data_IF_209226233002
#
_entry.id   IF_209226233002
#
_cell.length_a   1.000
_cell.length_b   1.000
_cell.length_c   1.000
_cell.angle_alpha   90.00
_cell.angle_beta   90.00
_cell.angle_gamma   90.00
#
_symmetry.space_group_name_H-M   'P 1'
#
loop_
_entity.id
_entity.type
_entity.pdbx_description
1 polymer ?
#
# COMPACT_ATOMS: atom_id res chain seq x y z
N UNK A 1 1.17 2.33 21.23
CA UNK A 1 1.68 3.80 21.23
C UNK A 1 2.50 5.03 21.70
N UNK A 2 1.55 5.39 23.05
CA UNK A 2 2.63 6.14 23.78
C UNK A 2 4.08 5.26 23.92
N UNK A 3 4.10 3.85 24.05
CA UNK A 3 5.38 3.19 24.13
C UNK A 3 6.00 3.22 23.24
N UNK A 4 5.74 3.55 22.12
CA UNK A 4 6.45 3.56 20.65
C UNK A 4 6.92 4.65 20.21
N UNK A 5 6.06 5.85 21.29
CA UNK A 5 6.43 6.82 21.21
C UNK A 5 8.09 7.79 22.01
N UNK A 6 8.07 7.06 23.31
CA UNK A 6 8.53 7.28 24.70
C UNK A 6 9.80 6.35 24.02
N UNK A 7 9.57 4.88 23.43
CA UNK A 7 10.58 3.67 22.94
C UNK A 7 11.36 4.93 21.80
N UNK A 8 11.08 5.39 21.36
CA UNK A 8 11.21 6.03 19.79
C UNK A 8 11.64 7.77 20.31
N UNK A 9 11.79 8.62 21.01
CA UNK A 9 11.77 9.38 21.28
C UNK A 9 13.35 9.38 22.13
N UNK A 10 13.83 8.56 22.26
CA UNK A 10 15.73 8.38 22.08
C UNK A 10 16.16 7.58 20.95
N UNK A 11 16.41 7.80 19.47
CA UNK A 11 17.67 7.91 19.11
C UNK A 11 17.31 6.60 17.41
N UNK A 12 15.97 5.73 18.09
CA UNK A 12 16.24 4.73 16.94
C UNK A 12 14.57 4.83 16.68
N UNK A 13 14.53 5.02 15.47
CA UNK A 13 13.06 5.21 15.07
C UNK A 13 12.73 4.84 13.61
N UNK A 14 12.94 3.35 12.90
CA UNK A 14 12.48 2.99 12.05
C UNK A 14 11.18 3.00 12.03
N UNK A 15 10.14 3.37 12.85
CA UNK A 15 8.79 3.32 13.11
C UNK A 15 7.96 4.74 12.71
N UNK A 16 9.41 5.78 12.50
CA UNK A 16 8.71 7.66 12.21
C UNK A 16 8.65 6.98 10.82
N UNK A 17 7.60 6.41 10.33
CA UNK A 17 7.06 7.26 8.89
C UNK A 17 6.10 8.43 9.45
N UNK A 18 7.19 9.65 9.70
CA UNK A 18 6.35 10.73 10.00
C UNK A 18 5.28 11.20 9.84
N UNK A 19 5.16 10.83 8.46
CA UNK A 19 3.51 11.80 7.68
C UNK A 19 2.60 10.65 8.57
N UNK A 20 2.75 9.26 8.62
CA UNK A 20 1.74 8.46 9.52
C UNK A 20 1.72 8.70 10.81
N UNK A 21 2.93 8.78 11.09
CA UNK A 21 2.49 9.07 12.85
C UNK A 21 2.91 10.23 13.43
N UNK A 22 3.42 11.49 12.79
CA UNK A 22 3.55 12.74 13.13
C UNK A 22 2.18 13.25 14.04
N UNK A 23 2.72 13.70 15.11
CA UNK A 23 1.00 13.98 15.74
C UNK A 23 0.93 15.26 15.96
N UNK A 24 2.00 16.10 15.33
CA UNK A 24 2.10 17.97 15.38
C UNK A 24 1.17 18.36 14.08
N UNK A 25 0.56 19.02 14.82
CA UNK A 25 -0.63 18.96 13.31
C UNK A 25 -0.13 20.24 12.01
N UNK A 26 0.78 21.05 12.73
CA UNK A 26 1.24 22.17 11.56
C UNK A 26 1.93 21.28 10.71
N UNK A 27 3.24 20.60 11.28
CA UNK A 27 4.39 20.04 10.95
C UNK A 27 3.51 18.52 10.02
N UNK A 28 2.50 17.87 10.53
CA UNK A 28 1.29 17.16 9.91
C UNK A 28 1.56 17.50 8.17
N UNK A 29 0.54 18.84 8.60
CA UNK A 29 -0.06 19.41 7.39
C UNK A 29 0.88 19.57 6.64
N UNK A 30 2.24 20.27 6.83
CA UNK A 30 3.49 20.56 5.68
C UNK A 30 3.40 18.74 5.16
N UNK A 31 3.76 18.08 5.71
CA UNK A 31 4.22 16.49 5.20
C UNK A 31 3.33 16.00 4.51
N UNK A 32 1.87 16.00 4.58
CA UNK A 32 0.65 15.83 3.80
C UNK A 32 0.78 16.60 2.23
N UNK A 33 0.84 18.02 2.77
CA UNK A 33 0.96 18.94 1.38
C UNK A 33 2.40 18.23 0.23
N UNK A 34 3.38 18.34 1.20
CA UNK A 34 4.29 17.36 0.08
C UNK A 34 4.39 16.21 -0.19
N UNK A 35 3.64 15.32 0.04
CA UNK A 35 3.12 14.01 -0.37
C UNK A 35 2.09 14.26 -1.72
N UNK A 36 0.87 15.15 -0.98
CA UNK A 36 0.10 15.45 -2.34
C UNK A 36 0.46 16.20 -3.55
N UNK A 37 1.79 16.68 -3.61
CA UNK A 37 2.65 17.42 -4.60
C UNK A 37 3.49 16.15 -4.89
N UNK A 38 3.87 15.74 -4.23
CA UNK A 38 4.43 14.30 -5.16
C UNK A 38 3.47 13.44 -5.70
N UNK A 39 2.51 12.98 -5.06
CA UNK A 39 1.62 11.84 -5.53
C UNK A 39 0.04 11.67 -5.39
N UNK A 40 -0.53 13.24 -5.38
CA UNK A 40 -1.52 13.82 -5.42
C UNK A 40 -2.33 13.42 -6.67
N UNK A 41 -3.64 13.11 -6.57
CA UNK A 41 -4.27 12.86 -7.78
C UNK A 41 -3.87 14.07 -9.38
N UNK A 42 -4.36 14.91 -9.08
CA UNK A 42 -3.32 16.08 -9.99
C UNK A 42 -1.90 15.48 -10.98
N UNK A 43 -1.15 15.04 -9.73
CA UNK A 43 0.32 14.40 -10.42
C UNK A 43 0.10 12.94 -10.92
N UNK A 44 -0.54 12.43 -10.53
CA UNK A 44 -0.42 10.60 -10.89
C UNK A 44 -0.40 10.65 -12.21
N UNK A 45 -0.32 11.94 -13.37
CA UNK A 45 -1.21 11.54 -14.32
C UNK A 45 -0.02 11.48 -15.36
N UNK A 46 1.11 12.10 -14.76
CA UNK A 46 2.44 12.40 -15.39
C UNK A 46 3.03 11.11 -15.20
N UNK A 47 3.10 10.25 -14.35
CA UNK A 47 3.29 8.59 -14.26
C UNK A 47 2.63 7.59 -14.99
N UNK A 48 2.17 7.92 -15.61
CA UNK A 48 1.33 6.52 -16.42
C UNK A 48 2.12 6.37 -17.43
N UNK A 49 3.05 6.92 -18.09
CA UNK A 49 4.46 6.27 -19.57
C UNK A 49 5.02 4.99 -18.07
N UNK A 50 5.17 5.78 -17.07
CA UNK A 50 6.09 4.75 -16.41
C UNK A 50 5.40 3.72 -15.71
N UNK A 51 4.19 3.48 -15.32
CA UNK A 51 3.31 2.71 -14.78
C UNK A 51 2.99 1.61 -16.21
N UNK A 52 2.80 2.27 -17.05
CA UNK A 52 2.63 1.73 -18.92
C UNK A 52 3.32 0.63 -18.80
N UNK A 53 4.58 1.29 -19.07
CA UNK A 53 6.11 0.76 -19.34
C UNK A 53 6.30 -0.39 -18.35
N UNK A 54 6.63 -0.36 -16.85
CA UNK A 54 6.51 -1.52 -16.22
C UNK A 54 5.47 -2.62 -15.77
N UNK A 55 4.45 -1.85 -16.52
CA UNK A 55 2.91 -3.20 -16.46
C UNK A 55 3.41 -3.89 -17.77
N UNK A 56 4.21 -3.60 -19.34
CA UNK A 56 4.36 -4.14 -20.15
C UNK A 56 5.67 -5.47 -19.82
N UNK A 57 6.85 -4.89 -19.23
CA UNK A 57 7.48 -5.64 -18.38
C UNK A 57 7.20 -6.55 -17.72
N UNK A 58 6.55 -6.53 -17.11
CA UNK A 58 5.41 -7.66 -16.22
C UNK A 58 4.68 -8.48 -16.70
N UNK A 59 4.68 -8.07 -18.09
CA UNK A 59 3.94 -8.85 -19.04
C UNK A 59 4.74 -9.92 -19.87
N UNK A 60 5.74 -9.28 -20.03
CA UNK A 60 7.15 -10.35 -20.57
C UNK A 60 7.26 -11.05 -19.75
N UNK A 61 7.66 -10.88 -18.47
CA UNK A 61 8.44 -11.21 -17.39
C UNK A 61 7.19 -12.58 -17.06
N UNK A 62 5.98 -12.51 -17.40
CA UNK A 62 4.83 -13.67 -17.09
C UNK A 62 4.91 -14.53 -18.18
N UNK A 63 5.11 -14.28 -19.50
CA UNK A 63 4.99 -15.10 -20.31
C UNK A 63 6.51 -15.93 -20.52
N UNK A 64 7.73 -15.39 -19.51
CA UNK A 64 9.03 -16.22 -19.79
C UNK A 64 8.69 -17.27 -18.06
N UNK A 65 8.60 -16.79 -17.31
CA UNK A 65 8.31 -17.44 -15.49
C UNK A 65 7.16 -17.13 -14.76
N UNK A 66 5.91 -17.53 -15.71
CA UNK A 66 4.91 -17.19 -14.77
C UNK A 66 4.91 -17.65 -13.63
N UNK A 67 5.46 -18.66 -13.00
CA UNK A 67 5.94 -19.46 -11.15
C UNK A 67 5.89 -18.18 -10.83
N UNK A 68 6.81 -17.30 -11.31
CA UNK A 68 7.29 -16.40 -10.60
C UNK A 68 6.72 -15.02 -10.17
N UNK A 69 5.38 -15.27 -10.45
CA UNK A 69 4.61 -14.05 -10.60
C UNK A 69 4.35 -13.04 -9.51
N UNK A 70 4.84 -13.44 -8.75
CA UNK A 70 4.79 -12.69 -7.22
C UNK A 70 5.99 -12.07 -7.34
N UNK A 71 7.43 -12.30 -7.42
CA UNK A 71 8.81 -12.17 -7.63
C UNK A 71 8.50 -10.34 -8.78
N UNK A 72 7.25 -10.85 -9.77
CA UNK A 72 7.54 -9.82 -11.17
C UNK A 72 6.57 -8.73 -10.46
N UNK A 73 5.43 -8.78 -9.58
CA UNK A 73 4.67 -7.90 -8.76
C UNK A 73 5.34 -7.05 -7.57
N UNK A 74 6.02 -7.70 -7.28
CA UNK A 74 6.96 -7.02 -6.00
C UNK A 74 8.29 -6.63 -6.95
N UNK A 75 8.42 -6.58 -8.10
CA UNK A 75 9.46 -5.92 -8.38
C UNK A 75 8.91 -4.66 -9.11
N UNK A 76 7.34 -5.23 -10.37
CA UNK A 76 6.86 -3.96 -10.74
C UNK A 76 6.37 -2.34 -9.74
N UNK A 77 5.83 -2.98 -8.75
CA UNK A 77 5.33 -1.73 -7.42
C UNK A 77 6.84 -1.39 -6.73
N UNK A 78 7.90 -1.57 -6.34
CA UNK A 78 8.93 -1.42 -6.14
C UNK A 78 9.50 -0.46 -7.44
N UNK A 79 9.72 -0.57 -8.92
CA UNK A 79 9.80 -0.32 -9.86
C UNK A 79 9.34 1.07 -10.10
N UNK A 80 8.25 1.03 -9.74
CA UNK A 80 7.08 2.27 -9.90
C UNK A 80 7.23 3.22 -8.82
N UNK A 81 7.55 2.90 -7.35
CA UNK A 81 7.72 3.81 -6.85
C UNK A 81 8.82 4.41 -6.45
N UNK A 82 9.83 3.46 -7.26
CA UNK A 82 11.64 3.95 -6.73
C UNK A 82 12.09 5.02 -8.09
N UNK A 83 11.02 4.96 -9.45
CA UNK A 83 10.74 5.59 -10.55
C UNK A 83 10.53 7.12 -9.78
N UNK A 84 9.04 6.94 -9.18
CA UNK A 84 8.83 8.24 -8.72
C UNK A 84 9.32 9.40 -7.21
N UNK A 85 10.13 7.96 -6.44
CA UNK A 85 10.23 8.61 -5.50
C UNK A 85 12.25 9.07 -5.73
N UNK A 86 12.66 8.07 -6.35
CA UNK A 86 14.34 8.66 -6.35
C UNK A 86 14.61 8.47 -7.95
N UNK A 87 13.92 8.35 -9.08
CA UNK A 87 14.47 8.58 -10.13
C UNK A 87 14.73 7.22 -10.86
N UNK A 88 15.20 6.50 -10.07
CA UNK A 88 15.69 4.76 -10.43
C UNK A 88 14.84 3.85 -10.52
N UNK A 89 14.65 3.21 -11.74
CA UNK A 89 14.14 2.65 -12.70
C UNK A 89 14.68 0.73 -11.65
N UNK A 90 14.33 -0.28 -11.13
CA UNK A 90 14.13 -1.41 -10.87
C UNK A 90 14.35 -2.37 -11.97
N UNK A 91 15.34 -2.97 -12.78
CA UNK A 91 15.10 -4.20 -13.62
C UNK A 91 15.15 -5.15 -13.63
N UNK A 92 15.17 -6.00 -12.24
CA UNK A 92 15.20 -7.17 -12.02
C UNK A 92 14.93 -7.57 -10.30
N UNK A 93 14.09 -8.63 -10.01
CA UNK A 93 14.03 -8.99 -8.65
C UNK A 93 14.91 -9.23 -7.99
N UNK A 94 16.10 -9.32 -8.15
CA UNK A 94 17.51 -9.43 -8.08
C UNK A 94 17.81 -8.46 -7.28
N UNK A 95 17.49 -7.00 -7.77
CA UNK A 95 18.21 -5.91 -7.44
C UNK A 95 18.20 -5.62 -5.99
N UNK A 96 19.18 -4.93 -5.04
CA UNK A 96 19.49 -5.47 -3.84
C UNK A 96 18.53 -4.36 -2.91
N UNK A 97 17.98 -3.51 -4.21
CA UNK A 97 17.28 -2.32 -3.66
C UNK A 97 15.97 -3.10 -2.95
N UNK A 98 15.44 -3.95 -3.71
CA UNK A 98 14.12 -5.23 -3.63
C UNK A 98 14.23 -5.53 -2.04
N UNK A 99 15.15 -6.09 -2.13
CA UNK A 99 15.77 -7.46 -0.76
C UNK A 99 15.50 -6.44 0.71
N UNK A 100 16.21 -4.95 0.77
CA UNK A 100 16.60 -4.65 1.69
C UNK A 100 15.07 -3.68 1.50
N UNK A 101 14.38 -2.82 0.78
CA UNK A 101 13.26 -2.49 1.07
C UNK A 101 12.50 -3.60 2.13
N UNK A 102 12.03 -4.87 1.11
CA UNK A 102 10.86 -5.77 1.48
C UNK A 102 11.69 -6.55 3.54
N UNK A 103 12.92 -5.97 3.64
CA UNK A 103 13.29 -6.41 4.93
C UNK A 103 12.87 -5.07 5.87
N UNK A 104 13.10 -4.28 5.53
CA UNK A 104 12.58 -2.90 6.14
C UNK A 104 10.65 -2.91 6.76
N UNK A 105 10.27 -3.05 5.61
CA UNK A 105 8.93 -3.11 5.37
C UNK A 105 7.99 -4.80 6.38
N UNK A 106 8.83 -5.86 6.47
CA UNK A 106 8.58 -6.65 7.45
C UNK A 106 8.64 -6.47 8.91
N UNK A 107 9.85 -5.46 9.19
CA UNK A 107 10.48 -5.22 10.50
C UNK A 107 9.37 -4.62 10.66
N UNK A 108 8.78 -3.41 9.52
CA UNK A 108 7.72 -2.47 10.48
C UNK A 108 6.60 -3.01 10.67
N UNK A 109 6.02 -4.18 9.73
CA UNK A 109 5.19 -5.03 10.33
C UNK A 109 5.52 -5.85 11.50
N UNK A 110 5.98 -6.48 11.83
CA UNK A 110 6.75 -7.26 12.89
C UNK A 110 6.06 -6.04 14.18
N UNK A 111 6.50 -5.09 14.09
CA UNK A 111 6.58 -4.14 15.12
C UNK A 111 5.32 -3.77 15.15
N UNK A 112 4.72 -2.98 14.23
CA UNK A 112 3.03 -2.88 14.37
C UNK A 112 2.07 -4.06 14.80
N UNK A 113 2.35 -5.67 14.79
CA UNK A 113 1.57 -6.61 14.95
C UNK A 113 1.62 -6.72 16.96
N UNK A 114 0.34 -6.20 17.46
CA UNK A 114 0.41 -6.27 18.79
C UNK A 114 0.89 -7.88 19.62
N UNK A 115 1.71 -7.78 20.42
CA UNK A 115 1.91 -9.08 21.30
C UNK A 115 3.57 -9.79 20.33
N UNK A 116 3.66 -9.62 19.19
CA UNK A 116 4.60 -10.36 18.57
C UNK A 116 6.00 -9.83 19.07
N UNK A 117 6.61 -9.11 19.42
CA UNK A 117 7.49 -8.62 19.65
C UNK A 117 7.25 -7.47 20.89
N UNK A 118 6.55 -7.10 21.20
CA UNK A 118 6.46 -6.40 22.28
C UNK A 118 5.49 -6.98 23.38
N UNK A 119 5.68 -7.68 24.03
CA UNK A 119 4.61 -8.42 25.13
C UNK A 119 4.16 -6.92 25.59
N UNK A 120 2.66 -7.70 25.06
CA UNK A 120 1.49 -7.41 25.98
C UNK A 120 1.24 -6.13 26.89
N UNK A 121 1.91 -6.73 27.78
CA UNK A 121 2.37 -6.56 29.13
C UNK A 121 3.40 -4.82 29.41
N UNK A 122 4.39 -4.52 28.34
CA UNK A 122 4.73 -2.86 27.90
C UNK A 122 3.39 -2.40 27.10
N UNK A 123 2.85 -2.64 26.14
CA UNK A 123 1.06 -1.93 25.94
C UNK A 123 0.29 -1.37 27.14
N UNK A 124 0.22 -2.68 28.18
CA UNK A 124 -0.59 -2.63 29.49
C UNK A 124 0.01 -1.94 30.47
N UNK A 125 1.17 -1.60 30.48
CA UNK A 125 2.38 -1.39 31.71
C UNK A 125 3.21 -0.55 30.84
N UNK A 126 2.88 0.78 30.26
CA UNK A 126 3.94 1.63 30.13
C UNK A 126 5.31 1.84 30.56
N UNK A 127 5.19 1.96 31.66
CA UNK A 127 6.56 1.89 33.28
C UNK A 127 7.47 1.23 32.89
N UNK A 128 7.32 0.10 32.02
CA UNK A 128 7.92 -1.16 32.03
C UNK A 128 8.80 -0.95 30.92
N UNK A 129 8.31 -0.10 30.01
CA UNK A 129 9.38 0.44 28.84
C UNK A 129 10.38 1.54 29.14
N UNK A 130 10.50 2.21 30.42
CA UNK A 130 11.57 2.52 31.11
C UNK A 130 12.86 2.36 32.01
N UNK A 131 12.20 0.76 32.27
CA UNK A 131 13.12 -0.41 32.60
C UNK A 131 14.97 -0.10 31.77
N UNK A 132 15.66 -0.25 32.42
CA UNK A 132 17.49 -0.03 31.80
C UNK A 132 17.67 -1.54 30.83
N UNK A 133 17.94 -1.55 29.18
CA UNK A 133 17.99 -2.34 28.42
C UNK A 133 18.61 -3.88 29.18
N UNK A 134 19.43 -3.51 29.87
CA UNK A 134 20.28 -4.83 30.58
C UNK A 134 19.45 -5.20 31.26
N UNK A 135 18.35 -4.98 31.98
CA UNK A 135 17.76 -5.83 33.01
C UNK A 135 16.14 -5.77 32.21
N UNK A 136 15.70 -5.56 31.00
CA UNK A 136 15.34 -5.80 30.33
C UNK A 136 14.72 -6.67 29.06
N UNK A 137 14.94 -8.37 29.29
CA UNK A 137 15.00 -8.78 27.94
C UNK A 137 14.12 -8.12 26.97
N UNK A 138 12.93 -8.54 26.81
CA UNK A 138 12.13 -8.18 25.84
C UNK A 138 12.56 -6.61 25.15
N UNK A 139 13.04 -6.01 25.48
CA UNK A 139 14.09 -5.25 25.05
C UNK A 139 15.14 -5.19 23.81
N UNK A 140 15.74 -6.50 23.98
CA UNK A 140 16.91 -7.21 23.22
C UNK A 140 16.20 -7.71 21.50
N UNK A 141 14.89 -7.71 21.39
CA UNK A 141 14.59 -7.48 19.94
C UNK A 141 14.40 -6.80 19.39
N UNK A 142 14.44 -5.25 20.08
CA UNK A 142 13.93 -4.52 19.48
C UNK A 142 15.60 -3.59 18.93
N UNK A 143 16.29 -3.89 19.21
CA UNK A 143 17.30 -3.38 18.66
C UNK A 143 18.98 -3.76 18.98
N UNK A 144 19.48 -4.57 18.15
CA UNK A 144 21.19 -4.05 17.56
C UNK A 144 20.32 -2.99 16.89
N UNK A 145 21.00 -1.63 17.75
CA UNK A 145 21.24 0.01 17.54
C UNK A 145 21.16 0.45 15.90
N UNK A 146 22.26 -0.86 15.64
CA UNK A 146 23.21 -0.63 14.07
C UNK A 146 21.75 -1.11 13.00
N UNK A 147 20.78 -1.19 13.22
CA UNK A 147 19.82 -1.92 12.32
C UNK A 147 19.00 -0.62 11.84
N UNK A 148 18.70 0.42 12.87
CA UNK A 148 17.74 1.24 12.84
C UNK A 148 17.93 2.38 11.77
N UNK A 149 19.41 2.87 12.22
CA UNK A 149 19.81 3.75 11.26
C UNK A 149 20.03 3.38 9.66
N UNK A 150 19.77 2.24 9.64
CA UNK A 150 20.69 1.96 8.13
C UNK A 150 18.94 1.83 7.47
N UNK A 151 18.32 1.91 8.19
CA UNK A 151 16.79 2.33 6.84
C UNK A 151 16.76 4.09 6.73
N UNK A 152 17.17 4.30 7.34
CA UNK A 152 16.83 5.75 7.64
C UNK A 152 18.05 6.48 6.53
N UNK A 153 19.43 5.86 6.96
CA UNK A 153 20.57 6.01 6.07
C UNK A 153 20.10 5.97 4.65
N UNK A 154 19.90 4.59 4.42
CA UNK A 154 19.92 4.32 3.01
C UNK A 154 18.52 4.89 2.45
N UNK A 155 17.24 5.40 3.00
CA UNK A 155 16.59 6.16 2.07
C UNK A 155 16.88 7.57 1.92
N UNK A 156 18.14 8.16 2.90
CA UNK A 156 18.36 9.21 2.61
C UNK A 156 19.46 9.31 1.57
N UNK A 157 20.14 8.26 1.45
CA UNK A 157 21.25 8.15 0.31
C UNK A 157 20.74 7.74 -1.08
N UNK A 158 20.07 7.07 -1.17
CA UNK A 158 18.95 7.13 -2.19
C UNK A 158 18.31 8.82 -2.85
N UNK A 159 17.82 9.50 -1.50
CA UNK A 159 17.28 10.94 -2.06
C UNK A 159 18.23 11.82 -2.43
N UNK A 160 19.18 11.73 -2.07
CA UNK A 160 20.93 12.77 -2.30
C UNK A 160 21.75 12.35 -3.17
N UNK A 161 21.79 10.46 -3.67
CA UNK A 161 22.03 10.50 -4.88
C UNK A 161 20.95 11.27 -6.17
N UNK A 162 19.44 11.04 -5.87
CA UNK A 162 19.01 11.62 -6.87
C UNK A 162 18.88 12.70 -7.60
N UNK A 163 19.01 13.37 -6.26
CA UNK A 163 19.38 15.23 -5.90
C UNK A 163 20.77 15.30 -7.06
N UNK A 164 21.95 14.89 -6.43
CA UNK A 164 22.83 14.75 -6.88
C UNK A 164 23.55 14.74 -8.15
N UNK A 165 23.06 13.59 -8.91
CA UNK A 165 22.87 12.95 -10.26
C UNK A 165 22.01 14.08 -11.69
N UNK A 166 22.84 14.50 -12.49
CA UNK A 166 22.44 14.84 -13.53
C UNK A 166 21.75 14.01 -14.53
N UNK A 167 20.21 14.47 -14.95
CA UNK A 167 19.67 13.54 -16.11
C UNK A 167 18.97 12.59 -14.67
N UNK A 168 18.33 12.34 -14.33
CA UNK A 168 17.67 11.85 -13.23
C UNK A 168 16.10 12.75 -13.46
N UNK A 169 15.26 12.19 -13.55
CA UNK A 169 13.58 13.09 -13.95
C UNK A 169 13.66 13.35 -13.10
N UNK A 170 12.81 14.18 -12.96
CA UNK A 170 12.33 15.29 -11.57
C UNK A 170 11.24 14.38 -10.68
N UNK A 171 11.79 13.97 -9.87
CA UNK A 171 11.48 13.02 -9.01
C UNK A 171 11.13 13.17 -7.29
N UNK A 172 10.09 12.88 -6.64
CA UNK A 172 9.87 13.41 -5.25
C UNK A 172 10.60 13.59 -4.89
N UNK A 173 12.21 13.11 -4.43
CA UNK A 173 13.23 13.33 -3.38
C UNK A 173 13.88 14.66 -4.17
N UNK A 174 13.79 15.31 -5.59
CA UNK A 174 14.65 16.13 -5.89
C UNK A 174 13.66 16.88 -5.76
N UNK A 175 12.54 17.19 -5.56
CA UNK A 175 11.19 18.01 -5.25
C UNK A 175 11.20 18.58 -3.85
N UNK A 176 11.65 17.00 -3.07
CA UNK A 176 11.92 17.81 -1.48
C UNK A 176 13.28 18.07 -0.97
N UNK A 177 14.31 18.23 -2.25
CA UNK A 177 15.44 18.78 -1.89
C UNK A 177 14.87 20.52 -2.39
N UNK A 178 14.57 20.26 -3.36
CA UNK A 178 13.88 22.33 -3.92
C UNK A 178 12.87 22.87 -2.81
N UNK A 179 12.16 22.10 -1.87
CA UNK A 179 11.31 22.80 -0.82
C UNK A 179 11.54 22.34 0.19
N UNK A 180 12.96 22.21 0.73
CA UNK A 180 14.10 22.10 2.28
C UNK A 180 13.70 23.59 2.35
N UNK A 181 14.32 24.14 2.11
CA UNK A 181 14.30 25.54 3.06
C UNK A 181 12.98 26.09 3.34
N UNK A 182 12.50 26.33 2.36
CA UNK A 182 11.05 26.74 2.38
C UNK A 182 10.24 26.50 3.69
N UNK A 183 10.50 24.67 3.72
CA UNK A 183 9.51 24.19 4.99
C UNK A 183 10.37 23.95 6.22
N UNK A 184 11.83 24.02 5.91
CA UNK A 184 13.00 23.58 6.98
C UNK A 184 13.08 21.90 6.94
N UNK A 185 13.29 21.67 6.02
CA UNK A 185 12.99 20.32 6.20
C UNK A 185 14.26 19.42 6.58
N UNK A 186 14.14 18.74 7.55
CA UNK A 186 15.32 18.07 8.64
C UNK A 186 15.81 16.68 7.20
N UNK A 187 17.09 16.61 7.34
CA UNK A 187 17.54 15.42 6.08
C UNK A 187 16.62 13.92 7.01
N UNK A 188 16.33 14.22 8.27
CA UNK A 188 15.09 12.87 8.63
C UNK A 188 14.06 12.90 8.26
N UNK A 189 13.88 14.29 7.83
CA UNK A 189 12.36 13.85 6.82
C UNK A 189 12.41 13.91 5.96
N UNK A 190 13.39 14.34 4.97
CA UNK A 190 13.34 14.09 3.65
C UNK A 190 13.91 12.61 3.56
N UNK A 191 14.30 12.23 4.26
CA UNK A 191 14.53 10.17 4.38
C UNK A 191 12.92 10.13 4.60
N UNK A 192 12.44 10.24 5.34
CA UNK A 192 11.62 9.36 6.04
C UNK A 192 9.92 9.46 5.16
N UNK A 193 10.24 10.74 4.26
CA UNK A 193 9.18 11.20 3.10
C UNK A 193 8.99 10.23 2.07
N UNK A 194 10.64 10.44 1.68
CA UNK A 194 10.76 9.56 0.53
C UNK A 194 10.45 7.86 0.80
N UNK A 195 11.35 7.67 2.12
CA UNK A 195 10.76 5.75 2.74
C UNK A 195 9.27 5.62 2.99
N UNK A 196 8.68 6.39 3.32
CA UNK A 196 7.10 6.16 3.65
C UNK A 196 6.72 5.95 2.05
N UNK A 197 7.00 6.89 0.71
CA UNK A 197 6.62 6.30 -0.70
C UNK A 197 6.65 4.83 -1.00
N UNK A 198 8.06 4.91 -1.03
CA UNK A 198 8.72 4.14 -0.89
C UNK A 198 7.94 2.67 -0.83
N UNK A 199 8.20 2.40 1.02
CA UNK A 199 8.15 1.44 1.34
C UNK A 199 6.31 1.26 1.25
N UNK A 200 5.31 1.68 1.41
CA UNK A 200 3.95 1.92 1.49
C UNK A 200 3.74 1.62 -0.34
N UNK A 201 4.40 1.85 -0.89
CA UNK A 201 3.97 1.61 -2.32
C UNK A 201 4.29 0.47 -2.91
N UNK A 202 5.46 0.08 -2.50
CA UNK A 202 6.34 -1.28 -3.28
C UNK A 202 5.31 -2.88 -2.65
N UNK A 203 5.16 -3.04 -1.24
CA UNK A 203 4.53 -4.11 -0.83
C UNK A 203 3.11 -4.04 -0.67
N UNK A 204 2.18 -3.19 -0.47
CA UNK A 204 0.75 -3.02 -0.75
C UNK A 204 0.30 -3.07 -2.05
N UNK A 205 1.06 -2.61 -3.28
CA UNK A 205 -0.14 -2.67 -4.50
C UNK A 205 0.57 -4.48 -4.91
N UNK A 206 1.87 -4.68 -4.98
CA UNK A 206 2.32 -5.81 -5.06
C UNK A 206 1.17 -7.24 -4.54
N UNK A 207 0.79 -7.13 -3.27
CA UNK A 207 -0.44 -7.91 -2.36
C UNK A 207 -1.34 -7.52 -2.79
N UNK A 208 -2.02 -5.81 -3.43
CA UNK A 208 -3.18 -6.42 -4.46
C UNK A 208 -3.16 -6.94 -5.46
N UNK A 209 -2.11 -6.71 -5.84
CA UNK A 209 -2.24 -7.70 -7.57
C UNK A 209 -2.00 -8.98 -7.26
N UNK A 210 -1.58 -10.05 -6.52
CA UNK A 210 -1.67 -11.41 -5.93
C UNK A 210 -3.17 -11.01 -5.59
N UNK A 211 -3.96 -10.57 -4.87
CA UNK A 211 -4.98 -10.78 -4.41
C UNK A 211 -6.05 -10.64 -5.60
N UNK A 212 -5.42 -10.14 -6.89
CA UNK A 212 -6.22 -9.79 -8.01
C UNK A 212 -5.96 -11.91 -8.67
N UNK A 213 -4.95 -11.71 -8.46
CA UNK A 213 -5.08 -13.72 -9.29
C UNK A 213 -5.73 -14.36 -8.67
N UNK A 214 -5.52 -14.21 -7.23
CA UNK A 214 -6.24 -15.32 -6.48
C UNK A 214 -8.27 -14.65 -6.56
N UNK A 215 -8.16 -13.90 -6.96
CA UNK A 215 -9.96 -13.29 -7.21
C UNK A 215 -10.48 -14.41 -9.02
N UNK A 216 -9.05 -14.12 -9.62
CA UNK A 216 -9.14 -14.14 -11.02
C UNK A 216 -9.21 -15.86 -10.62
N UNK A 217 -8.57 -16.59 -9.99
CA UNK A 217 -8.19 -18.19 -9.64
C UNK A 217 -9.55 -18.43 -9.38
N UNK A 218 -10.07 -18.21 -8.36
CA UNK A 218 -11.37 -18.75 -7.12
C UNK A 218 -12.20 -18.57 -7.55
N UNK A 219 -12.86 -17.50 -8.63
CA UNK A 219 -13.82 -17.13 -9.54
C UNK A 219 -14.21 -16.96 -10.51
N UNK A 220 -13.44 -17.98 -11.56
CA UNK A 220 -13.31 -17.86 -13.00
C UNK A 220 -14.64 -17.35 -13.78
N UNK A 221 -15.87 -17.75 -13.56
CA UNK A 221 -16.88 -17.15 -13.63
C UNK A 221 -17.35 -15.46 -13.77
N UNK A 222 -16.25 -14.67 -13.17
CA UNK A 222 -16.28 -13.56 -13.04
C UNK A 222 -15.61 -13.20 -14.17
N UNK A 223 -14.88 -13.72 -15.00
CA UNK A 223 -13.39 -13.46 -16.04
C UNK A 223 -14.15 -13.23 -17.32
N UNK A 224 -15.47 -14.25 -17.45
CA UNK A 224 -15.86 -14.07 -18.44
C UNK A 224 -16.26 -12.95 -19.15
N UNK A 225 -17.36 -11.76 -18.53
CA UNK A 225 -17.54 -10.43 -19.03
C UNK A 225 -16.50 -9.73 -19.15
N UNK A 226 -15.52 -9.77 -18.52
CA UNK A 226 -14.08 -8.72 -18.29
C UNK A 226 -13.66 -9.32 -19.98
N UNK A 227 -13.04 -10.52 -20.32
CA UNK A 227 -12.88 -10.99 -21.32
C UNK A 227 -13.92 -10.14 -22.69
N UNK A 228 -15.15 -10.16 -22.58
CA UNK A 228 -15.97 -9.75 -23.34
C UNK A 228 -16.29 -8.53 -23.63
N UNK A 229 -16.19 -7.67 -22.67
CA UNK A 229 -15.65 -6.13 -22.78
C UNK A 229 -14.39 -5.79 -23.43
N UNK A 230 -13.17 -6.45 -22.58
CA UNK A 230 -11.55 -6.16 -23.34
C UNK A 230 -11.77 -6.55 -25.16
N UNK A 231 -12.40 -8.09 -25.80
CA UNK A 231 -12.43 -8.04 -26.71
C UNK A 231 -13.19 -7.17 -27.80
N UNK A 232 -14.45 -6.89 -27.44
CA UNK A 232 -15.25 -5.63 -27.80
C UNK A 232 -14.77 -4.35 -27.50
N UNK A 233 -13.41 -3.60 -26.90
CA UNK A 233 -13.00 -2.21 -26.73
C UNK A 233 -11.87 -2.32 -27.12
N UNK A 234 -10.82 -3.05 -27.20
CA UNK A 234 -9.42 -3.51 -26.80
C UNK A 234 -8.80 -4.29 -28.10
N UNK A 235 -9.77 -5.50 -28.33
CA UNK A 235 -9.22 -6.52 -29.01
C UNK A 235 -8.34 -7.50 -29.38
N UNK A 236 -7.69 -7.85 -30.48
CA UNK A 236 -6.40 -8.41 -30.53
C UNK A 236 -5.43 -7.72 -30.25
N UNK A 237 -5.52 -6.54 -31.05
CA UNK A 237 -4.16 -6.12 -31.82
C UNK A 237 -3.34 -5.33 -31.10
N UNK A 238 -3.46 -4.71 -29.74
CA UNK A 238 -3.06 -3.88 -29.14
C UNK A 238 -3.45 -4.33 -27.27
N UNK A 239 -2.54 -3.62 -26.36
CA UNK A 239 -2.82 -4.16 -25.22
C UNK A 239 -3.59 -2.79 -24.61
N UNK A 240 -4.39 -3.09 -23.34
CA UNK A 240 -5.38 -1.68 -22.60
C UNK A 240 -4.22 -1.08 -22.15
N UNK A 241 -4.86 0.28 -22.37
CA UNK A 241 -3.96 1.38 -22.01
C UNK A 241 -5.08 2.38 -21.13
N UNK A 242 -4.41 3.33 -20.48
CA UNK A 242 -5.17 4.04 -19.94
C UNK A 242 -6.51 4.64 -19.73
N UNK A 243 -6.60 5.09 -21.87
CA UNK A 243 -6.93 5.80 -22.31
C UNK A 243 -8.69 5.24 -22.67
N UNK A 244 -8.34 3.88 -22.37
CA UNK A 244 -9.48 2.85 -22.11
C UNK A 244 -10.68 2.52 -20.94
N UNK A 245 -9.43 3.19 -20.03
CA UNK A 245 -10.14 3.24 -18.89
C UNK A 245 -11.80 3.42 -18.82
N UNK A 246 -12.05 4.53 -19.17
CA UNK A 246 -13.58 4.66 -18.99
C UNK A 246 -14.74 3.82 -19.91
N UNK A 247 -13.93 3.84 -20.39
CA UNK A 247 -14.79 2.56 -22.17
C UNK A 247 -14.82 0.76 -21.53
N UNK A 248 -14.20 0.77 -19.97
CA UNK A 248 -13.90 -0.65 -19.35
C UNK A 248 -14.54 -0.92 -18.15
N UNK A 249 -15.72 -0.29 -18.18
CA UNK A 249 -16.86 -0.17 -16.49
C UNK A 249 -16.91 -1.66 -15.55
N UNK A 250 -16.88 -2.82 -16.75
CA UNK A 250 -16.94 -4.06 -15.93
C UNK A 250 -15.45 -4.27 -15.31
N UNK A 251 -14.13 -3.85 -16.24
CA UNK A 251 -12.66 -4.13 -15.36
C UNK A 251 -12.57 -3.17 -13.88
N UNK A 252 -12.94 -2.06 -14.84
CA UNK A 252 -12.93 -1.07 -13.13
C UNK A 252 -13.65 -1.37 -12.16
N UNK A 253 -14.72 -2.11 -12.21
CA UNK A 253 -15.98 -2.81 -11.26
C UNK A 253 -15.03 -4.03 -10.47
N UNK A 254 -14.17 -4.83 -11.72
CA UNK A 254 -13.86 -5.78 -10.94
C UNK A 254 -12.53 -5.64 -10.10
N UNK A 255 -11.88 -4.11 -10.07
CA UNK A 255 -10.51 -3.73 -9.77
C UNK A 255 -10.86 -3.34 -8.71
N UNK A 256 -12.53 -2.45 -8.32
CA UNK A 256 -12.48 -1.81 -6.98
C UNK A 256 -13.28 -2.89 -5.81
N UNK A 257 -13.40 -4.36 -6.40
CA UNK A 257 -14.46 -5.53 -5.82
C UNK A 257 -12.85 -6.08 -5.48
N UNK A 258 -11.52 -5.94 -5.90
CA UNK A 258 -10.60 -6.76 -5.18
C UNK A 258 -9.75 -5.54 -4.20
N UNK A 259 -9.95 -4.49 -4.57
CA UNK A 259 -9.86 -3.61 -3.09
C UNK A 259 -10.92 -3.67 -2.14
N UNK A 260 -12.24 -4.17 -2.61
CA UNK A 260 -13.26 -4.56 -1.22
C UNK A 260 -12.75 -5.85 -0.69
N UNK A 261 -12.57 -6.56 -1.79
CA UNK A 261 -12.60 -8.48 -1.24
C UNK A 261 -11.59 -8.68 -0.08
N UNK A 262 -10.63 -8.84 -0.62
CA UNK A 262 -9.00 -8.37 0.23
C UNK A 262 -8.44 -7.28 0.65
N UNK A 263 -8.63 -5.88 1.23
CA UNK A 263 -7.98 -5.38 1.28
C UNK A 263 -6.64 -5.56 2.00
N UNK A 264 -5.82 -5.18 1.29
CA UNK A 264 -4.59 -4.93 2.45
C UNK A 264 -4.26 -4.27 3.63
N UNK A 265 -4.88 -3.20 4.04
CA UNK A 265 -4.83 -2.94 5.43
C UNK A 265 -6.30 -3.17 6.19
N UNK A 266 -6.40 -4.56 6.40
CA UNK A 266 -7.89 -4.90 7.10
C UNK A 266 -7.89 -4.43 8.10
N UNK A 267 -7.43 -3.76 9.02
CA UNK A 267 -7.21 -3.37 10.37
C UNK A 267 -7.78 -1.54 10.14
N UNK A 268 -7.42 -1.19 8.76
CA UNK A 268 -7.85 0.29 8.71
C UNK A 268 -6.08 0.89 8.74
N UNK A 269 -5.12 0.25 8.86
CA UNK A 269 -3.96 0.67 9.40
C UNK A 269 -3.58 1.06 10.93
N UNK A 270 -3.28 2.59 11.36
CA UNK A 270 -2.62 2.87 12.38
C UNK A 270 -4.10 3.50 12.85
N UNK A 271 -4.63 3.10 14.56
CA UNK A 271 -5.59 3.95 14.85
C UNK A 271 -5.38 4.97 15.16
N UNK A 272 -6.59 5.98 14.79
CA UNK A 272 -6.82 7.32 15.18
C UNK A 272 -7.13 7.85 16.48
N UNK A 273 -6.89 8.82 16.98
CA UNK A 273 -7.37 9.41 18.27
C UNK A 273 -7.81 10.79 18.29
N UNK A 274 -9.01 11.19 19.06
CA UNK A 274 -9.64 12.24 19.45
C UNK A 274 -8.44 13.21 20.52
N UNK A 275 -8.38 14.44 20.02
CA UNK A 275 -7.67 15.45 20.39
C UNK A 275 -8.44 16.26 21.70
N UNK A 276 -9.57 15.31 21.81
CA UNK A 276 -10.46 16.10 23.05
C UNK A 276 -11.70 15.15 23.30
N UNK A 277 -12.24 15.09 24.28
CA UNK A 277 -13.00 14.77 24.34
C UNK A 277 -14.20 14.71 23.36
N UNK A 278 -14.96 13.78 22.81
CA UNK A 278 -16.20 13.64 21.86
C UNK A 278 -16.82 12.73 22.09
N UNK A 279 -18.35 13.15 21.43
CA UNK A 279 -19.30 12.24 21.73
C UNK A 279 -19.93 11.86 20.32
N UNK A 280 -20.47 10.08 20.15
CA UNK A 280 -20.58 9.73 19.01
C UNK A 280 -22.04 8.88 19.49
N UNK A 281 -23.10 9.00 18.66
CA UNK A 281 -24.21 8.33 19.24
C UNK A 281 -24.32 8.09 20.92
N UNK A 282 -24.54 9.45 21.45
CA UNK A 282 -24.19 9.08 23.25
C UNK A 282 -23.62 8.33 23.90
N UNK A 283 -22.54 7.71 23.25
CA UNK A 283 -21.14 7.71 23.79
C UNK A 283 -20.61 8.70 24.36
N UNK A 284 -19.48 8.88 25.16
CA UNK A 284 -18.53 9.42 25.39
C UNK A 284 -17.22 8.76 24.56
N UNK A 285 -16.53 9.68 24.09
CA UNK A 285 -15.38 8.76 23.52
C UNK A 285 -13.80 9.96 24.06
N UNK A 286 -13.43 9.58 25.21
CA UNK A 286 -12.47 9.99 25.35
C UNK A 286 -10.90 10.23 24.69
N UNK A 287 -10.57 11.87 24.86
CA UNK A 287 -9.53 12.59 24.56
C UNK A 287 -8.25 11.25 24.56
N UNK A 288 -7.61 11.30 23.35
CA UNK A 288 -6.57 9.93 23.24
C UNK A 288 -6.85 8.59 23.04
N UNK A 289 -8.02 8.44 23.10
CA UNK A 289 -8.98 6.88 23.26
C UNK A 289 -8.37 6.57 21.52
N UNK A 290 -8.16 5.57 21.41
CA UNK A 290 -7.46 4.76 20.21
C UNK A 290 -9.00 4.28 19.42
N UNK A 291 -9.20 4.88 18.08
CA UNK A 291 -10.36 4.31 17.53
C UNK A 291 -9.70 3.39 15.89
N UNK A 292 -10.46 2.35 16.06
CA UNK A 292 -9.88 1.65 15.10
C UNK A 292 -10.96 1.11 14.00
N UNK A 293 -10.50 1.91 12.45
CA UNK A 293 -11.45 1.16 12.00
C UNK A 293 -11.31 0.18 11.03
N UNK A 294 -11.89 -1.08 11.29
CA UNK A 294 -12.12 -2.50 10.93
C UNK A 294 -12.29 -2.55 9.84
N UNK A 295 -11.44 -2.35 9.01
CA UNK A 295 -11.96 -2.38 7.29
C UNK A 295 -12.48 -3.85 6.83
N UNK A 296 -12.02 -5.32 7.54
CA UNK A 296 -12.68 -6.34 7.33
C UNK A 296 -14.18 -6.77 7.43
N UNK A 297 -13.68 -6.21 8.90
CA UNK A 297 -15.47 -5.97 8.93
C UNK A 297 -16.63 -4.54 8.32
N UNK A 298 -16.37 -3.88 7.92
CA UNK A 298 -16.66 -2.80 7.61
C UNK A 298 -17.05 -3.74 5.68
N UNK A 299 -16.55 -4.47 5.31
CA UNK A 299 -16.28 -4.56 3.72
C UNK A 299 -16.87 -6.36 3.82
N UNK A 300 -16.93 -6.80 5.18
CA UNK A 300 -17.51 -8.38 5.33
C UNK A 300 -19.05 -7.82 6.01
N UNK A 301 -19.86 -6.74 5.85
CA UNK A 301 -20.34 -6.68 6.17
C UNK A 301 -21.86 -6.85 5.66
N UNK A 302 -22.63 -7.66 5.44
CA UNK A 302 -23.83 -8.30 5.11
C UNK A 302 -25.01 -7.55 4.15
N UNK A 303 -25.41 -6.46 5.33
CA UNK A 303 -25.94 -5.52 4.91
C UNK A 303 -25.53 -4.43 3.89
N UNK A 304 -24.15 -4.55 3.61
CA UNK A 304 -23.70 -3.69 2.95
C UNK A 304 -23.06 -4.09 1.57
N UNK A 305 -22.62 -5.58 1.67
CA UNK A 305 -21.78 -6.45 0.80
C UNK A 305 -22.54 -7.76 0.83
N UNK A 306 -23.76 -7.85 0.28
CA UNK A 306 -24.35 -9.22 0.50
C UNK A 306 -23.67 -10.21 -0.02
N UNK A 307 -23.59 -11.87 0.49
CA UNK A 307 -22.40 -12.57 0.41
C UNK A 307 -20.78 -11.68 -0.09
N UNK A 308 -20.33 -11.50 1.06
CA UNK A 308 -19.19 -11.00 1.22
C UNK A 308 -18.12 -11.67 0.87
N UNK A 309 -17.89 -13.09 1.10
CA UNK A 309 -17.11 -13.67 0.95
C UNK A 309 -16.57 -14.05 -0.76
N UNK A 310 -18.13 -13.94 -1.14
CA UNK A 310 -17.61 -13.97 -2.58
C UNK A 310 -17.63 -12.72 -3.48
N UNK A 311 -16.33 -12.91 -4.54
CA UNK A 311 -15.85 -11.98 -5.26
C UNK A 311 -16.72 -11.42 -6.49
N UNK A 312 -17.29 -10.22 -6.88
CA UNK A 312 -18.68 -9.93 -7.40
C UNK A 312 -18.22 -8.64 -7.74
N UNK A 313 -17.45 -8.69 -9.01
CA UNK A 313 -17.80 -7.03 -9.59
C UNK A 313 -18.96 -6.13 -9.97
N UNK A 314 -20.10 -7.19 -10.15
CA UNK A 314 -21.19 -6.74 -10.73
C UNK A 314 -22.06 -5.41 -9.33
N UNK A 315 -21.51 -5.60 -8.38
CA UNK A 315 -21.50 -4.68 -7.00
C UNK A 315 -21.61 -3.46 -7.18
N UNK A 316 -20.21 -3.28 -8.10
CA UNK A 316 -19.37 -1.73 -8.39
C UNK A 316 -20.39 -0.94 -9.81
N UNK A 317 -20.62 -2.33 -10.72
CA UNK A 317 -21.30 -1.58 -12.09
C UNK A 317 -22.86 -0.89 -11.92
N UNK A 318 -23.84 -1.52 -11.02
CA UNK A 318 -24.81 -0.02 -10.18
C UNK A 318 -24.00 1.53 -9.96
N UNK A 319 -24.59 2.52 -10.46
CA UNK A 319 -23.60 3.78 -9.71
C UNK A 319 -24.86 3.68 -8.03
N UNK A 320 -23.76 3.38 -7.48
CA UNK A 320 -23.86 3.56 -5.69
C UNK A 320 -24.47 5.05 -5.87
N UNK A 321 -25.06 5.73 -6.38
CA UNK A 321 -24.67 7.32 -5.95
C UNK A 321 -25.89 7.53 -4.89
N UNK A 322 -26.73 6.54 -4.61
CA UNK A 322 -27.61 7.24 -3.92
C UNK A 322 -28.19 6.41 -2.22
N UNK A 323 -26.74 5.77 -1.96
CA UNK A 323 -26.78 4.84 -1.16
C UNK A 323 -25.96 5.36 0.31
N UNK A 324 -25.34 6.19 -0.28
CA UNK A 324 -23.74 6.21 0.82
C UNK A 324 -23.05 7.39 0.88
N UNK A 325 -24.02 8.77 2.49
CA UNK A 325 -23.27 9.77 2.49
C UNK A 325 -22.20 9.59 3.32
N UNK A 326 -21.67 8.65 3.34
CA UNK A 326 -20.37 8.40 4.00
C UNK A 326 -19.80 7.32 4.49
N UNK A 327 -18.43 6.51 4.56
CA UNK A 327 -17.71 7.06 3.53
C UNK A 327 -17.56 6.84 2.25
N UNK A 328 -18.64 6.66 1.06
CA UNK A 328 -18.99 5.71 -0.06
C UNK A 328 -18.65 6.32 -1.27
N UNK A 329 -18.42 7.24 -1.48
CA UNK A 329 -18.15 7.91 -3.03
C UNK A 329 -17.40 6.46 -3.69
N UNK A 330 -16.71 6.01 -2.91
CA UNK A 330 -15.98 4.68 -4.23
C UNK A 330 -16.63 3.14 -3.82
N UNK A 331 -17.57 3.06 -2.66
CA UNK A 331 -17.92 2.06 -2.38
C UNK A 331 -17.12 1.07 -1.80
N UNK A 332 -15.82 1.28 -1.02
CA UNK A 332 -14.85 0.78 -0.17
C UNK A 332 -13.68 1.47 0.32
N UNK A 333 -13.33 0.82 1.37
CA UNK A 333 -12.68 1.92 2.42
C UNK A 333 -10.97 1.26 2.82
N UNK A 334 -10.38 0.73 1.68
CA UNK A 334 -8.97 0.27 1.35
C UNK A 334 -7.81 1.76 1.80
N UNK A 335 -8.18 2.59 1.51
CA UNK A 335 -7.56 3.84 1.66
C UNK A 335 -8.01 4.60 2.91
N UNK A 336 -8.56 3.92 3.85
CA UNK A 336 -9.29 4.92 4.71
C UNK A 336 -9.82 5.99 4.66
N UNK A 337 -9.91 7.11 5.47
CA UNK A 337 -10.61 8.08 5.55
C UNK A 337 -10.50 9.69 5.74
N UNK A 338 -10.83 10.40 5.59
CA UNK A 338 -10.77 11.95 6.33
C UNK A 338 -9.32 12.35 6.31
N UNK A 339 -9.05 13.02 7.13
CA UNK A 339 -7.29 13.92 7.18
C UNK A 339 -6.28 12.90 6.84
N UNK A 340 -6.71 11.64 7.05
CA UNK A 340 -5.54 10.47 7.36
C UNK A 340 -5.85 9.63 6.11
N UNK A 341 -6.81 9.59 4.96
CA UNK A 341 -6.85 9.05 3.78
C UNK A 341 -5.50 8.62 2.88
N UNK A 342 -5.28 7.60 2.57
CA UNK A 342 -3.93 7.51 1.61
C UNK A 342 -3.77 8.15 0.69
N UNK A 343 -2.26 8.71 0.87
CA UNK A 343 -1.55 9.18 -0.12
C UNK A 343 -1.74 8.89 -1.55
N UNK A 344 -1.38 7.87 -1.55
CA UNK A 344 -0.73 7.01 -2.51
C UNK A 344 -2.35 6.50 -3.22
N UNK A 345 -3.44 6.83 -2.67
CA UNK A 345 -4.59 5.91 -3.39
C UNK A 345 -4.69 6.31 -4.80
N UNK A 346 -4.90 7.56 -5.44
CA UNK A 346 -4.20 7.72 -6.80
C UNK A 346 -3.60 6.95 -7.84
N UNK A 347 -2.46 6.88 -6.92
CA UNK A 347 -1.36 6.18 -8.11
C UNK A 347 -1.27 4.79 -7.85
N UNK A 348 -1.96 4.16 -6.84
CA UNK A 348 -2.85 2.85 -6.29
C UNK A 348 -3.86 1.98 -7.22
N UNK A 349 -4.95 3.15 -7.22
CA UNK A 349 -5.88 2.43 -7.97
C UNK A 349 -5.38 2.64 -9.57
N UNK A 350 -4.72 3.38 -10.58
CA UNK A 350 -4.27 3.93 -11.61
C UNK A 350 -3.45 2.25 -12.05
N UNK A 351 -2.33 2.13 -11.16
CA UNK A 351 -1.14 1.22 -12.01
C UNK A 351 -2.09 0.21 -11.44
N UNK A 352 -3.09 -0.43 -10.16
CA UNK A 352 -3.83 -1.72 -10.29
C UNK A 352 -5.05 -1.91 -11.61
N UNK A 353 -5.40 -0.68 -11.89
CA UNK A 353 -6.16 -0.93 -12.79
C UNK A 353 -5.43 -1.57 -14.39
N UNK A 354 -4.78 -0.48 -14.60
CA UNK A 354 -3.83 -1.04 -15.72
C UNK A 354 -3.03 -2.64 -15.50
N UNK A 355 -2.62 -2.64 -14.69
CA UNK A 355 -2.44 -4.16 -14.65
C UNK A 355 -2.83 -5.73 -14.40
N UNK A 356 -4.42 -4.78 -13.86
CA UNK A 356 -5.39 -6.28 -13.76
C UNK A 356 -5.88 -6.41 -15.36
N UNK A 357 -6.23 -5.05 -16.03
CA UNK A 357 -6.55 -4.82 -17.36
C UNK A 357 -5.73 -5.53 -17.82
N UNK A 358 -4.25 -6.09 -17.91
CA UNK A 358 -3.32 -6.52 -18.79
C UNK A 358 -3.13 -7.89 -18.89
N UNK A 359 -3.78 -7.94 -17.39
CA UNK A 359 -3.81 -9.82 -17.21
C UNK A 359 -4.97 -10.31 -17.73
N UNK A 360 -6.15 -9.72 -17.44
CA UNK A 360 -7.56 -10.37 -18.31
C UNK A 360 -7.18 -10.33 -19.50
N UNK A 361 -6.58 -9.76 -20.42
CA UNK A 361 -6.52 -9.21 -21.62
C UNK A 361 -5.81 -10.37 -22.18
N UNK A 362 -4.23 -10.49 -21.91
CA UNK A 362 -3.20 -11.13 -22.35
C UNK A 362 -3.16 -12.36 -21.73
N UNK A 363 -3.54 -12.84 -20.65
CA UNK A 363 -3.58 -14.14 -19.68
C UNK A 363 -4.92 -15.43 -19.59
N UNK A 364 -5.09 -16.73 -19.19
CA UNK A 364 -5.80 -17.20 -18.94
C UNK A 364 -5.00 -17.70 -17.71
N UNK A 365 -5.65 -17.28 -16.29
CA UNK A 365 -5.29 -17.84 -15.20
C UNK A 365 -6.07 -19.26 -14.71
N UNK A 366 -4.90 -20.61 -14.81
CA UNK A 366 -5.28 -21.67 -14.77
C UNK A 366 -4.90 -22.11 -13.42
N UNK A 367 -5.71 -23.46 -13.21
CA UNK A 367 -5.32 -24.30 -11.23
C UNK A 367 -4.18 -24.66 -11.73
N UNK A 368 -3.24 -24.35 -10.91
CA UNK A 368 -2.50 -25.18 -10.81
C UNK A 368 -2.37 -26.90 -10.18
N UNK A 369 -1.93 -27.86 -11.39
CA UNK A 369 -2.10 -29.54 -11.34
C UNK A 369 -1.30 -30.02 -10.16
N UNK A 370 -1.86 -30.76 -9.02
CA UNK A 370 -1.10 -32.07 -8.71
C UNK A 370 0.20 -32.90 -9.61
N UNK A 371 0.34 -33.77 -8.43
CA UNK A 371 1.38 -34.40 -9.54
C UNK A 371 0.12 -35.62 -10.36
N UNK A 372 -0.62 -35.45 -10.14
CA UNK A 372 -1.86 -36.29 -10.39
C UNK A 372 -2.64 -36.22 -11.45
N UNK A 373 -2.15 -34.60 -12.06
CA UNK A 373 -2.92 -34.05 -12.88
C UNK A 373 -4.23 -33.45 -12.51
N UNK A 374 -4.58 -33.48 -10.78
CA UNK A 374 -5.79 -32.82 -10.51
C UNK A 374 -5.67 -31.40 -9.87
N UNK A 375 -6.25 -30.70 -10.32
CA UNK A 375 -6.85 -29.16 -9.92
C UNK A 375 -6.47 -29.34 -8.01
N UNK A 376 -5.50 -27.97 -7.86
CA UNK A 376 -4.80 -28.24 -6.38
C UNK A 376 -6.15 -26.85 -6.07
N UNK A 377 -6.55 -27.25 -5.06
CA UNK A 377 -8.09 -26.38 -4.57
C UNK A 377 -7.56 -24.84 -4.30
N UNK A 378 -7.98 -23.95 -4.37
CA UNK A 378 -7.64 -22.72 -3.62
C UNK A 378 -8.51 -22.61 -2.21
N UNK A 379 -8.07 -22.23 -1.28
CA UNK A 379 -8.11 -21.94 -0.08
C UNK A 379 -8.55 -20.63 0.37
N UNK A 380 -9.99 -19.36 -0.07
CA UNK A 380 -9.41 -18.54 -0.28
C UNK A 380 -10.23 -17.36 1.54
N UNK A 381 -9.82 -18.59 1.86
CA UNK A 381 -9.83 -18.25 3.88
C UNK A 381 -8.05 -18.22 4.30
N UNK A 382 -7.03 -18.87 3.59
CA UNK A 382 -6.12 -18.38 3.96
C UNK A 382 -5.07 -17.48 3.63
N UNK A 383 -4.90 -16.76 4.54
CA UNK A 383 -4.53 -15.96 4.64
C UNK A 383 -2.38 -15.50 4.92
N UNK A 384 -1.73 -16.92 4.92
CA UNK A 384 -0.59 -17.00 5.21
C UNK A 384 0.08 -16.94 3.83
#
# INVERSE_FOLDING_TARGET
MLVFAELGSGQNNLVNMYTITEPQRERFRVQRKLMHQGVGIQQVKRYRDFQNNESKVVALDLLSTPEKYVAHFERYATSVVSIIGFGRRVASSTDPIITEVIAVMHRAADLNVPGKKFPMLLETFPLLAKVPTEYAPWKHGLGKRGKSHRGHDFFYSLANEANEKPGHEDCYAKMLFKEQEKYNLAPKEISALSGNLFGAGSDTSSSTLITAVLAMRAFPDTLIPAWEELDRVVGSDRSPSFDDELNLPYVRAFVKEVFRWRSVAIIGGQPHAPTQDDYYNGYLIPKSTWVQGNVWAIHHNDREFPDPDRFNPNRFLKDHSDARPFPGERGYMTFGWGRRVCSGQALAEQGTWLQVARLLWGFRIAPAMDGNGKPIPVDIFDYT
#
